data_IF_982713848559
#
_entry.id   IF_982713848559
#
_cell.length_a   1.000
_cell.length_b   1.000
_cell.length_c   1.000
_cell.angle_alpha   90.00
_cell.angle_beta   90.00
_cell.angle_gamma   90.00
#
_symmetry.space_group_name_H-M   'P 1'
#
loop_
_entity.id
_entity.type
_entity.pdbx_description
1 polymer ?
#
# COMPACT_ATOMS: atom_id res chain seq x y z
N UNK A 1 -13.06 10.36 15.62
CA UNK A 1 -11.82 10.06 16.00
C UNK A 1 -11.05 10.73 15.03
N UNK A 2 -10.55 11.69 15.34
CA UNK A 2 -9.38 12.52 14.39
C UNK A 2 -8.36 11.71 14.39
N UNK A 3 -7.81 11.36 12.85
CA UNK A 3 -6.62 10.64 12.37
C UNK A 3 -5.43 11.56 12.39
N UNK A 4 -4.83 11.54 12.82
CA UNK A 4 -3.56 12.72 12.82
C UNK A 4 -2.94 13.08 11.66
N UNK A 5 -3.44 12.52 10.24
CA UNK A 5 -3.02 12.60 9.12
C UNK A 5 -4.11 12.91 7.61
N UNK A 6 -3.67 13.93 7.02
CA UNK A 6 -4.33 13.76 5.69
C UNK A 6 -4.61 13.51 4.96
N UNK A 7 -3.82 12.22 4.84
CA UNK A 7 -4.10 11.35 4.41
C UNK A 7 -5.66 10.28 3.88
N UNK A 8 -6.07 9.88 2.86
CA UNK A 8 -7.09 9.00 2.89
C UNK A 8 -7.13 7.34 3.32
N UNK A 9 -8.05 7.01 4.15
CA UNK A 9 -7.52 5.38 5.01
C UNK A 9 -8.02 4.39 3.40
N UNK A 10 -7.26 3.65 3.37
CA UNK A 10 -7.49 2.26 2.81
C UNK A 10 -7.36 1.31 3.77
N UNK A 11 -8.30 0.50 3.62
CA UNK A 11 -8.64 -1.10 4.21
C UNK A 11 -9.42 -2.23 4.01
N UNK A 12 -8.40 -3.27 3.62
CA UNK A 12 -9.09 -4.11 2.82
C UNK A 12 -8.62 -5.61 3.93
N UNK A 13 -9.64 -6.48 3.34
CA UNK A 13 -9.22 -8.31 3.52
C UNK A 13 -7.68 -8.58 2.76
N UNK A 14 -7.34 -9.43 3.38
CA UNK A 14 -6.31 -10.26 2.42
C UNK A 14 -6.35 -11.46 2.97
N UNK A 15 -5.28 -12.57 2.51
CA UNK A 15 -5.15 -13.99 3.10
C UNK A 15 -4.38 -13.73 3.67
N UNK A 16 -3.93 -14.84 5.22
CA UNK A 16 -3.20 -14.67 6.23
C UNK A 16 -1.62 -14.86 5.84
N UNK A 17 -1.55 -15.69 4.83
CA UNK A 17 -0.08 -16.11 4.42
C UNK A 17 0.20 -14.64 3.63
N UNK A 18 -0.47 -13.83 2.65
CA UNK A 18 0.14 -13.15 2.03
C UNK A 18 0.27 -11.78 2.68
N UNK A 19 -1.03 -11.24 3.82
CA UNK A 19 -0.26 -10.65 4.65
C UNK A 19 1.02 -10.79 5.23
N UNK A 20 1.44 -11.69 5.73
CA UNK A 20 3.01 -12.22 6.45
C UNK A 20 3.72 -12.20 5.49
N UNK A 21 3.57 -12.29 4.09
CA UNK A 21 4.63 -12.55 3.15
C UNK A 21 4.59 -10.76 2.77
N UNK A 22 3.94 -9.92 2.86
CA UNK A 22 3.62 -8.21 2.86
C UNK A 22 4.59 -8.03 4.35
N UNK A 23 4.00 -8.06 5.25
CA UNK A 23 4.50 -7.62 6.63
C UNK A 23 6.28 -8.16 6.47
N UNK A 24 7.06 -9.03 6.19
CA UNK A 24 8.30 -9.41 5.99
C UNK A 24 9.13 -8.80 4.70
N UNK A 25 8.37 -8.08 3.56
CA UNK A 25 9.10 -7.69 2.44
C UNK A 25 9.03 -6.15 3.08
N UNK A 26 7.87 -5.40 3.51
CA UNK A 26 7.88 -3.94 4.06
C UNK A 26 8.85 -3.85 4.74
N UNK A 27 9.11 -5.00 6.00
CA UNK A 27 9.96 -4.77 6.80
C UNK A 27 11.76 -4.66 6.02
N UNK A 28 12.17 -4.86 5.39
CA UNK A 28 13.36 -5.36 4.38
C UNK A 28 13.29 -3.85 3.43
N UNK A 29 12.21 -3.56 2.80
CA UNK A 29 12.04 -2.51 1.58
C UNK A 29 11.83 -1.00 2.74
N UNK A 30 11.08 -1.02 3.58
CA UNK A 30 10.08 0.05 3.90
C UNK A 30 9.73 0.31 5.05
N UNK A 31 9.82 0.87 6.16
CA UNK A 31 10.21 0.61 7.69
C UNK A 31 8.75 1.12 8.09
N UNK A 32 7.78 0.75 7.57
CA UNK A 32 6.31 0.29 7.81
C UNK A 32 5.55 -0.31 6.74
N UNK A 33 4.56 -1.33 7.06
CA UNK A 33 3.61 -1.90 5.71
C UNK A 33 2.87 -0.91 4.82
N UNK A 34 2.11 -0.11 5.88
CA UNK A 34 1.17 1.27 5.22
C UNK A 34 2.25 2.08 4.32
N UNK A 35 3.34 2.72 4.58
CA UNK A 35 4.23 3.23 3.92
C UNK A 35 4.99 2.01 2.29
N UNK A 36 4.90 0.95 2.33
CA UNK A 36 5.15 0.27 1.66
C UNK A 36 3.96 -0.04 0.72
N UNK A 37 2.94 -0.24 1.32
CA UNK A 37 1.62 -0.21 0.68
C UNK A 37 1.31 0.77 -0.18
N UNK A 38 1.28 2.18 0.17
CA UNK A 38 0.96 3.61 -0.49
C UNK A 38 2.41 3.24 -1.21
N UNK A 39 3.18 3.23 -1.27
CA UNK A 39 4.60 3.03 -2.78
C UNK A 39 3.88 2.35 -4.08
N UNK A 40 3.72 0.87 -3.30
CA UNK A 40 3.12 0.05 -4.58
C UNK A 40 1.87 0.30 -5.11
N UNK A 41 0.70 0.98 -4.64
CA UNK A 41 -0.17 1.42 -4.75
C UNK A 41 -0.39 2.88 -5.87
N UNK A 42 0.81 3.51 -5.20
CA UNK A 42 1.21 4.51 -6.76
C UNK A 42 1.82 4.15 -7.55
N UNK A 43 2.61 3.37 -7.52
CA UNK A 43 3.33 2.91 -8.98
C UNK A 43 2.47 1.81 -9.95
N UNK A 44 1.18 1.49 -9.13
CA UNK A 44 0.13 0.68 -9.70
C UNK A 44 -0.99 2.05 -11.00
N UNK A 45 -1.02 2.77 -10.17
CA UNK A 45 -2.20 4.09 -10.75
C UNK A 45 -0.63 4.68 -11.88
N UNK A 46 0.17 4.94 -11.26
CA UNK A 46 0.81 5.91 -12.66
C UNK A 46 1.32 4.40 -13.72
N UNK A 47 1.33 3.26 -13.25
CA UNK A 47 1.11 2.94 -14.65
C UNK A 47 0.13 2.70 -15.53
N UNK A 48 -1.06 2.69 -14.43
CA UNK A 48 -2.69 2.68 -15.36
C UNK A 48 -2.64 3.74 -15.95
N UNK A 49 -2.10 4.73 -15.52
CA UNK A 49 -2.50 6.66 -16.51
C UNK A 49 -1.96 6.30 -17.70
N UNK A 50 -0.03 5.78 -17.73
CA UNK A 50 0.44 6.29 -18.18
C UNK A 50 0.09 4.99 -19.76
N UNK A 51 -0.88 3.83 -19.26
CA UNK A 51 -1.24 2.84 -20.17
C UNK A 51 -3.05 3.52 -21.24
N UNK A 52 -3.21 4.57 -19.98
CA UNK A 52 -4.72 5.27 -20.58
C UNK A 52 -5.63 4.55 -19.86
N UNK A 53 -5.52 3.85 -18.97
CA UNK A 53 -6.56 3.29 -18.50
C UNK A 53 -7.56 4.15 -17.39
N UNK A 54 -6.35 5.42 -16.98
CA UNK A 54 -6.76 6.66 -15.77
C UNK A 54 -6.47 7.74 -16.66
#
# INVERSE_FOLDING_TARGET
MEVPTDKARVATYIEEELKQKLERLAALEDRSVSNFLERLIRQVVEQAEKEGKL
#
